data_IF_447603071147
#
_entry.id   IF_447603071147
#
_cell.length_a   1.000
_cell.length_b   1.000
_cell.length_c   1.000
_cell.angle_alpha   90.00
_cell.angle_beta   90.00
_cell.angle_gamma   90.00
#
_symmetry.space_group_name_H-M   'P 1'
#
loop_
_entity.id
_entity.type
_entity.pdbx_description
1 polymer ?
#
# COMPACT_ATOMS: atom_id res chain seq x y z
N UNK A 1 35.72 -9.87 -6.12
CA UNK A 1 34.15 -10.52 -6.31
C UNK A 1 33.33 -10.13 -4.84
N UNK A 2 34.30 -10.57 -4.43
CA UNK A 2 33.54 -10.18 -1.85
C UNK A 2 33.20 -9.12 -2.09
N UNK A 3 34.14 -8.01 -2.38
CA UNK A 3 33.37 -6.35 -2.08
C UNK A 3 32.22 -5.81 -2.60
N UNK A 4 31.68 -6.29 -4.09
CA UNK A 4 30.70 -6.15 -4.74
C UNK A 4 29.26 -6.75 -4.34
N UNK A 5 29.62 -7.87 -3.12
CA UNK A 5 28.52 -8.86 -2.59
C UNK A 5 28.39 -8.25 -1.02
N UNK A 6 29.57 -7.79 -0.73
CA UNK A 6 29.42 -6.90 0.79
C UNK A 6 28.31 -5.79 0.96
N UNK A 7 28.77 -5.18 -0.38
CA UNK A 7 28.14 -3.74 -0.53
C UNK A 7 26.28 -3.89 -0.94
N UNK A 8 26.36 -4.96 -1.67
CA UNK A 8 24.63 -5.18 -1.51
C UNK A 8 24.24 -5.71 -0.64
N UNK A 9 25.02 -6.87 0.48
CA UNK A 9 24.04 -7.02 1.87
C UNK A 9 24.00 -5.83 2.56
N UNK A 10 24.97 -4.36 2.70
CA UNK A 10 24.51 -3.71 3.42
C UNK A 10 23.72 -2.58 2.95
N UNK A 11 23.49 -2.31 1.83
CA UNK A 11 22.46 -2.13 0.78
C UNK A 11 20.69 -2.30 0.96
N UNK A 12 20.96 -3.33 1.17
CA UNK A 12 19.69 -4.66 1.63
C UNK A 12 19.39 -4.53 2.99
N UNK A 13 20.20 -4.14 3.83
CA UNK A 13 19.80 -4.05 5.04
C UNK A 13 19.68 -2.75 5.89
N UNK A 14 20.13 -1.35 4.55
CA UNK A 14 19.66 0.09 4.40
C UNK A 14 18.30 0.27 4.09
N UNK A 15 17.84 -0.39 3.42
CA UNK A 15 16.73 -0.53 2.26
C UNK A 15 15.72 -1.07 3.66
N UNK A 16 15.52 -1.94 4.96
CA UNK A 16 14.71 -2.54 5.63
C UNK A 16 15.20 -1.79 6.71
N UNK A 17 16.13 -0.90 6.97
CA UNK A 17 16.14 -0.05 8.32
C UNK A 17 15.94 1.08 8.43
N UNK A 18 16.06 1.91 6.89
CA UNK A 18 16.19 3.70 6.65
C UNK A 18 15.03 3.92 5.59
N UNK A 19 14.83 2.72 5.01
CA UNK A 19 14.06 2.45 3.72
C UNK A 19 14.64 3.10 2.54
N UNK A 20 13.80 3.11 1.43
CA UNK A 20 13.84 3.37 0.07
C UNK A 20 15.34 3.92 -0.46
N UNK A 21 16.24 3.41 -0.95
CA UNK A 21 17.79 3.70 -1.50
C UNK A 21 18.05 4.27 -2.94
N UNK A 22 18.05 4.85 -3.41
CA UNK A 22 18.45 5.73 -4.64
C UNK A 22 19.89 5.25 -5.04
N UNK A 23 20.06 4.59 -6.32
CA UNK A 23 21.23 4.41 -7.10
C UNK A 23 21.30 5.51 -7.93
N UNK A 24 22.50 6.07 -7.70
CA UNK A 24 23.48 7.16 -8.80
C UNK A 24 24.15 6.86 -9.81
N UNK A 25 23.87 6.95 -10.98
CA UNK A 25 25.18 7.08 -11.87
C UNK A 25 25.61 8.81 -12.60
N UNK A 26 26.78 8.56 -12.39
CA UNK A 26 26.87 10.19 -12.65
C UNK A 26 26.39 11.42 -12.08
N UNK A 27 26.31 10.92 -10.92
CA UNK A 27 25.70 12.02 -10.08
C UNK A 27 23.93 11.85 -10.06
N UNK A 28 23.02 11.20 -11.13
CA UNK A 28 22.04 10.98 -11.43
C UNK A 28 21.07 10.34 -10.54
N UNK A 29 19.84 10.11 -10.44
CA UNK A 29 18.89 9.16 -9.96
C UNK A 29 18.75 8.01 -10.92
N UNK A 30 19.13 6.62 -11.06
CA UNK A 30 18.92 5.83 -12.24
C UNK A 30 17.72 4.62 -11.71
N UNK A 31 18.20 4.60 -10.25
CA UNK A 31 16.92 3.51 -9.72
C UNK A 31 16.86 3.70 -8.78
N UNK A 32 16.17 2.92 -8.22
CA UNK A 32 15.56 3.23 -6.26
C UNK A 32 15.50 1.81 -6.12
N UNK A 33 16.01 1.48 -5.16
CA UNK A 33 15.61 -0.52 -4.14
C UNK A 33 14.70 -0.75 -3.10
N UNK A 34 13.71 -0.89 -3.13
CA UNK A 34 12.15 -0.69 -2.13
C UNK A 34 12.29 -2.00 -1.26
N UNK A 35 11.61 -2.09 -0.11
CA UNK A 35 11.19 -3.09 0.32
C UNK A 35 9.83 -3.85 -0.85
N UNK A 36 10.34 -5.24 -0.51
CA UNK A 36 9.22 -5.75 -1.42
C UNK A 36 8.03 -5.51 -0.79
N UNK A 37 7.03 -5.40 0.48
CA UNK A 37 5.90 -4.97 1.28
C UNK A 37 5.45 -3.99 0.63
N UNK A 38 6.66 -2.60 0.15
CA UNK A 38 6.02 -1.44 -0.28
C UNK A 38 6.11 -1.21 -2.04
N UNK A 39 7.04 -1.98 -2.32
CA UNK A 39 6.37 -2.18 -4.35
C UNK A 39 5.04 -3.20 -3.96
N UNK A 40 4.95 -3.81 -3.33
CA UNK A 40 3.71 -4.61 -3.39
C UNK A 40 2.41 -3.79 -3.26
N UNK A 41 2.71 -2.84 -2.24
CA UNK A 41 1.32 -2.06 -1.59
C UNK A 41 1.35 -0.63 -3.08
N UNK A 42 2.57 0.10 -3.38
CA UNK A 42 2.44 0.59 -4.58
C UNK A 42 2.21 -0.34 -5.98
N UNK A 43 2.08 -1.34 -6.29
CA UNK A 43 1.65 -2.04 -7.52
C UNK A 43 0.06 -1.97 -7.17
N UNK A 44 -0.74 -2.23 -5.92
CA UNK A 44 -1.89 -2.78 -5.55
C UNK A 44 -1.75 -4.07 -5.60
N UNK A 45 -0.92 -5.09 -5.40
CA UNK A 45 -0.95 -5.90 -5.53
C UNK A 45 -1.59 -6.83 -4.36
N UNK A 46 -1.44 -6.10 -3.52
CA UNK A 46 -2.11 -6.72 -1.86
C UNK A 46 -3.62 -6.19 -1.93
N UNK A 47 -4.00 -5.47 -2.45
CA UNK A 47 -5.21 -4.44 -2.26
C UNK A 47 -6.15 -6.01 -2.51
N UNK A 48 -6.94 -6.35 -2.15
CA UNK A 48 -8.58 -7.33 -2.10
C UNK A 48 -8.75 -6.37 -3.01
N UNK A 49 -9.35 -6.81 -4.31
CA UNK A 49 -10.27 -6.48 -5.43
C UNK A 49 -11.24 -5.50 -5.03
N UNK A 50 -11.62 -4.18 -4.97
CA UNK A 50 -12.93 -3.39 -3.72
C UNK A 50 -14.17 -4.37 -4.01
N UNK A 51 -14.34 -5.36 -4.93
CA UNK A 51 -15.31 -5.88 -5.13
C UNK A 51 -15.55 -7.07 -3.80
N UNK A 52 -14.35 -8.02 -4.17
CA UNK A 52 -13.53 -8.79 -3.42
C UNK A 52 -14.04 -8.41 -1.48
N UNK A 53 -13.79 -7.45 -1.70
CA UNK A 53 -13.18 -6.42 -0.54
C UNK A 53 -14.79 -6.44 0.68
N UNK A 54 -15.87 -6.01 -0.64
CA UNK A 54 -16.95 -5.23 -0.14
C UNK A 54 -18.10 -6.95 -0.14
N UNK A 55 -17.70 -7.79 -0.80
CA UNK A 55 -18.34 -9.28 -0.38
C UNK A 55 -17.95 -10.27 0.47
N UNK A 56 -16.66 -10.15 1.42
CA UNK A 56 -15.70 -10.12 2.35
C UNK A 56 -16.61 -9.47 3.71
N UNK A 57 -17.68 -8.95 3.18
CA UNK A 57 -18.50 -8.26 4.58
C UNK A 57 -19.52 -9.64 5.19
N UNK A 58 -19.08 -9.82 6.45
CA UNK A 58 -19.84 -10.51 7.11
C UNK A 58 -21.64 -10.96 6.91
N UNK A 59 -22.22 -12.03 7.30
CA UNK A 59 -23.35 -12.02 7.27
C UNK A 59 -24.29 -10.99 7.61
N UNK A 60 -24.78 -10.31 6.42
CA UNK A 60 -25.59 -9.15 6.92
C UNK A 60 -26.78 -9.08 7.30
N UNK A 61 -27.27 -10.76 6.53
CA UNK A 61 -28.71 -11.14 7.20
C UNK A 61 -29.33 -11.17 8.36
N UNK A 62 -28.13 -11.22 9.51
CA UNK A 62 -28.13 -10.86 10.74
C UNK A 62 -29.01 -9.86 11.47
N UNK A 63 -28.74 -8.64 10.68
CA UNK A 63 -28.64 -7.02 11.40
C UNK A 63 -30.31 -6.82 10.49
N UNK A 64 -30.72 -6.33 11.27
CA UNK A 64 -32.15 -6.15 11.17
C UNK A 64 -32.07 -4.14 10.79
N UNK A 65 -31.58 -4.23 9.11
CA UNK A 65 -31.69 -2.87 8.50
C UNK A 65 -32.84 -2.62 7.52
N UNK A 66 -33.58 -1.82 7.90
CA UNK A 66 -34.82 -1.19 7.09
C UNK A 66 -34.40 -0.08 6.00
N UNK A 67 -34.54 0.48 5.03
CA UNK A 67 -34.73 2.00 4.56
C UNK A 67 -35.42 2.94 5.40
N UNK A 68 -34.86 3.49 5.84
CA UNK A 68 -35.78 4.35 6.14
C UNK A 68 -35.90 5.15 5.53
N UNK A 69 -37.41 5.60 6.11
CA UNK A 69 -38.67 6.26 5.42
C UNK A 69 -38.64 7.93 5.64
N UNK A 70 -37.69 8.14 6.51
CA UNK A 70 -37.90 9.58 6.99
C UNK A 70 -37.15 10.44 6.16
N UNK A 71 -37.24 12.11 5.62
CA UNK A 71 -36.96 12.70 5.11
C UNK A 71 -35.74 13.03 5.48
N UNK A 72 -34.58 13.22 4.01
CA UNK A 72 -33.53 13.36 4.09
C UNK A 72 -33.20 14.75 5.57
N UNK A 73 -32.34 14.74 6.27
CA UNK A 73 -32.11 15.98 7.21
C UNK A 73 -31.66 17.15 6.12
N UNK A 74 -32.56 18.18 6.78
CA UNK A 74 -31.76 19.72 5.99
C UNK A 74 -30.57 19.59 6.36
N UNK A 75 -29.59 20.26 5.19
CA UNK A 75 -28.23 19.93 5.67
C UNK A 75 -28.31 21.53 4.57
N UNK A 76 -27.76 22.49 5.33
CA UNK A 76 -27.13 23.69 5.40
C UNK A 76 -25.75 23.50 4.33
N UNK A 77 -25.94 23.97 3.07
CA UNK A 77 -24.84 24.57 2.11
C UNK A 77 -24.43 25.89 2.12
N UNK A 78 -24.03 26.00 2.84
CA UNK A 78 -23.14 27.63 2.68
C UNK A 78 -22.04 27.66 2.31
#
# INVERSE_FOLDING_TARGET
MQEAKQHFSELIRAVQADGPQFVTKHGEQVAVVLDILDYRRMRGAELVDFKDFLASAPDLSVLEIERSTAPAREVDFE
#
